data_IF_790822702134
#
_entry.id   IF_790822702134
#
_cell.length_a   1.000
_cell.length_b   1.000
_cell.length_c   1.000
_cell.angle_alpha   90.00
_cell.angle_beta   90.00
_cell.angle_gamma   90.00
#
_symmetry.space_group_name_H-M   'P 1'
#
loop_
_entity.id
_entity.type
_entity.pdbx_description
1 polymer ?
#
# COMPACT_ATOMS: atom_id res chain seq x y z
N UNK A 1 23.94 -1.62 -2.35
CA UNK A 1 22.94 -0.23 -2.52
C UNK A 1 21.55 -0.31 -3.46
N UNK A 2 21.16 0.58 -2.65
CA UNK A 2 19.27 -0.55 -3.21
C UNK A 2 19.09 1.08 -4.92
N UNK A 3 18.71 0.17 -5.69
CA UNK A 3 18.42 0.69 -7.22
C UNK A 3 17.29 1.20 -7.16
N UNK A 4 16.53 0.59 -6.53
CA UNK A 4 14.53 1.31 -6.84
C UNK A 4 14.12 1.57 -5.44
N UNK A 5 14.96 1.43 -4.41
CA UNK A 5 13.87 1.94 -3.03
C UNK A 5 14.66 3.67 -2.59
N UNK A 6 14.44 4.21 -2.49
CA UNK A 6 14.58 5.39 -1.93
C UNK A 6 14.50 5.70 -0.33
N UNK A 7 14.13 7.21 0.20
CA UNK A 7 13.81 7.31 1.44
C UNK A 7 12.47 6.26 1.77
N UNK A 8 11.85 6.31 1.02
CA UNK A 8 10.51 5.61 2.12
C UNK A 8 9.88 5.19 0.33
N UNK A 9 9.84 3.68 0.24
CA UNK A 9 9.04 3.23 -1.27
C UNK A 9 10.10 3.66 -2.51
N UNK A 10 8.86 3.52 -3.73
CA UNK A 10 9.72 3.20 -4.81
C UNK A 10 8.79 4.15 -5.83
N UNK A 11 9.21 5.46 -6.01
CA UNK A 11 8.81 7.06 -6.40
C UNK A 11 9.40 7.35 -8.02
N UNK A 12 8.53 7.18 -8.75
CA UNK A 12 9.09 7.49 -10.40
C UNK A 12 7.75 8.38 -11.26
N UNK A 13 7.80 8.44 -12.29
CA UNK A 13 7.39 9.17 -13.08
C UNK A 13 5.59 8.19 -13.24
N UNK A 14 4.84 8.16 -13.03
CA UNK A 14 3.93 7.35 -13.94
C UNK A 14 3.61 7.10 -15.51
N UNK A 15 3.23 6.18 -15.55
CA UNK A 15 3.67 5.28 -17.00
C UNK A 15 4.34 5.79 -17.99
N UNK A 16 5.65 6.53 -17.42
CA UNK A 16 7.03 6.22 -17.89
C UNK A 16 7.91 4.95 -17.25
N UNK A 17 8.46 5.58 -16.55
CA UNK A 17 9.16 4.70 -15.65
C UNK A 17 8.38 3.64 -14.91
N UNK A 18 7.14 4.47 -13.84
CA UNK A 18 6.41 3.51 -12.89
C UNK A 18 5.18 2.79 -14.22
N UNK A 19 5.30 2.09 -14.82
CA UNK A 19 4.21 1.35 -15.82
C UNK A 19 3.24 0.85 -14.88
N UNK A 20 2.61 -0.13 -15.51
CA UNK A 20 2.10 -1.20 -14.62
C UNK A 20 2.36 -2.66 -14.67
N UNK A 21 3.53 -2.90 -15.97
CA UNK A 21 4.71 -3.87 -15.87
C UNK A 21 5.53 -3.92 -14.73
N UNK A 22 6.11 -2.73 -14.34
CA UNK A 22 6.76 -2.69 -13.39
C UNK A 22 6.67 -2.47 -12.06
N UNK A 23 4.81 -2.24 -12.15
CA UNK A 23 4.31 -2.21 -10.34
C UNK A 23 3.78 -3.37 -10.60
N UNK A 24 3.59 -4.58 -11.20
CA UNK A 24 3.29 -6.01 -10.85
C UNK A 24 4.47 -6.72 -10.82
N UNK A 25 5.50 -6.29 -11.66
CA UNK A 25 6.83 -7.13 -11.04
C UNK A 25 6.71 -6.73 -9.59
N UNK A 26 7.10 -5.51 -9.37
CA UNK A 26 7.64 -5.24 -8.13
C UNK A 26 6.76 -5.72 -6.89
N UNK A 27 5.34 -5.69 -7.03
CA UNK A 27 4.37 -6.32 -6.20
C UNK A 27 4.27 -8.00 -6.28
N UNK A 28 4.98 -8.79 -7.24
CA UNK A 28 4.88 -10.28 -7.35
C UNK A 28 6.62 -10.59 -6.29
N UNK A 29 7.68 -9.48 -6.82
CA UNK A 29 8.77 -9.49 -5.76
C UNK A 29 8.59 -9.11 -4.21
N UNK A 30 7.51 -8.46 -3.85
CA UNK A 30 6.93 -8.46 -2.31
C UNK A 30 6.57 -9.53 -2.21
N UNK A 31 4.92 -9.86 -2.90
CA UNK A 31 4.30 -11.18 -2.29
C UNK A 31 5.00 -12.10 -2.30
N UNK A 32 6.59 -12.34 -3.12
CA UNK A 32 7.47 -13.69 -2.72
C UNK A 32 7.83 -13.65 -1.30
N UNK A 33 8.30 -12.52 -0.89
CA UNK A 33 8.87 -12.35 0.54
C UNK A 33 7.64 -12.01 1.60
N UNK A 34 6.54 -11.78 1.40
CA UNK A 34 5.93 -12.09 2.04
C UNK A 34 4.39 -13.35 2.08
N UNK A 35 4.16 -13.32 3.42
CA UNK A 35 2.51 -14.54 3.01
C UNK A 35 1.64 -13.98 4.15
N UNK A 36 0.13 -14.52 3.07
CA UNK A 36 -0.75 -14.34 3.84
C UNK A 36 -1.62 -12.72 3.50
N UNK A 37 -2.17 -11.86 3.76
CA UNK A 37 -3.43 -11.05 3.56
C UNK A 37 -3.06 -9.89 3.72
N UNK A 38 -2.73 -9.04 2.24
CA UNK A 38 -2.11 -7.92 2.29
C UNK A 38 -3.61 -6.92 1.83
N UNK A 39 -2.97 -5.64 2.90
CA UNK A 39 -3.87 -4.43 2.47
C UNK A 39 -3.60 -4.14 0.90
N UNK A 40 -3.79 -3.37 0.36
CA UNK A 40 -3.49 -2.14 -0.88
C UNK A 40 -4.70 -1.30 -0.61
N UNK A 41 -3.91 0.20 -0.85
CA UNK A 41 -4.55 1.37 -0.96
C UNK A 41 -3.85 2.10 -1.53
N UNK A 42 -4.82 3.24 -2.04
CA UNK A 42 -4.21 4.42 -2.67
C UNK A 42 -4.28 5.61 -2.63
N UNK A 43 -3.61 7.12 -2.85
CA UNK A 43 -3.72 8.45 -3.00
C UNK A 43 -4.86 8.98 -4.02
N UNK A 44 -5.36 9.53 -4.41
CA UNK A 44 -6.46 10.40 -5.52
C UNK A 44 -5.43 10.55 -7.04
N UNK A 45 -4.43 10.24 -6.50
CA UNK A 45 -3.62 10.75 -7.82
C UNK A 45 -4.13 10.03 -9.48
N UNK A 46 -4.51 10.53 -10.55
CA UNK A 46 -5.09 9.88 -11.22
C UNK A 46 -4.64 8.47 -12.36
N UNK A 47 -3.06 8.04 -12.17
CA UNK A 47 -2.42 7.24 -11.62
C UNK A 47 -2.59 6.33 -11.09
N UNK A 48 -2.97 6.28 -9.80
CA UNK A 48 -2.78 5.53 -8.80
C UNK A 48 -4.51 4.10 -9.16
N UNK A 49 -5.17 4.44 -9.82
CA UNK A 49 -6.02 3.06 -10.22
C UNK A 49 -5.68 2.18 -11.06
N UNK A 50 -4.51 2.52 -12.21
CA UNK A 50 -3.99 1.88 -12.68
C UNK A 50 -2.64 0.78 -11.87
N UNK A 51 -2.30 2.05 -11.45
CA UNK A 51 -0.82 1.14 -10.49
C UNK A 51 -1.44 0.18 -9.53
N UNK A 52 -2.48 0.84 -8.54
CA UNK A 52 -3.25 -0.46 -8.26
C UNK A 52 -3.69 -1.62 -8.69
N UNK A 53 -4.16 -1.49 -9.60
CA UNK A 53 -4.78 -2.94 -10.70
C UNK A 53 -3.25 -3.68 -10.36
N UNK A 54 -2.46 -3.09 -10.98
CA UNK A 54 -1.50 -4.10 -11.38
C UNK A 54 -0.67 -4.43 -9.97
N UNK A 55 -0.35 -3.52 -8.90
CA UNK A 55 -0.12 -4.15 -7.72
C UNK A 55 -0.86 -5.84 -6.82
N UNK A 56 -2.11 -5.46 -7.03
CA UNK A 56 -3.16 -6.62 -6.74
C UNK A 56 -2.81 -7.68 -7.51
N UNK A 57 -2.88 -7.42 -8.86
CA UNK A 57 -2.36 -8.42 -9.87
C UNK A 57 -0.94 -9.41 -9.54
N UNK A 58 0.06 -8.20 -9.56
CA UNK A 58 1.14 -9.26 -8.69
C UNK A 58 1.36 -9.60 -7.48
N UNK A 59 0.51 -9.13 -6.53
CA UNK A 59 0.16 -9.88 -4.79
C UNK A 59 -0.73 -11.25 -5.36
N UNK A 60 -1.83 -11.34 -5.87
CA UNK A 60 -3.12 -12.89 -6.16
C UNK A 60 -1.92 -13.39 -7.21
N UNK A 61 -0.71 -13.32 -7.91
CA UNK A 61 0.15 -14.30 -8.54
C UNK A 61 1.12 -14.91 -7.99
N UNK A 62 1.42 -14.20 -6.59
CA UNK A 62 2.57 -14.84 -6.01
C UNK A 62 1.53 -15.45 -5.04
N UNK A 63 0.37 -15.93 -4.48
CA UNK A 63 -0.73 -16.59 -3.78
C UNK A 63 -0.87 -16.13 -2.66
N UNK A 64 -1.00 -14.48 -2.52
CA UNK A 64 -1.23 -13.59 -1.56
C UNK A 64 -2.69 -13.45 -1.45
N UNK A 65 -3.61 -13.32 -0.74
CA UNK A 65 -4.89 -12.91 -0.45
C UNK A 65 -4.95 -11.40 -0.30
N UNK A 66 -5.87 -10.67 -1.08
CA UNK A 66 -5.31 -9.09 -1.22
C UNK A 66 -6.76 -8.45 -0.74
N UNK A 67 -6.54 -7.62 -0.30
CA UNK A 67 -7.74 -6.43 -0.05
C UNK A 67 -7.64 -4.94 0.06
N UNK A 68 -8.63 -4.57 -1.06
CA UNK A 68 -8.25 -3.58 -1.50
C UNK A 68 -9.45 -2.63 -0.60
N UNK A 69 -8.69 -1.76 -0.07
CA UNK A 69 -9.15 -0.78 1.00
C UNK A 69 -9.55 0.17 0.23
N UNK A 70 -9.20 0.42 -1.15
CA UNK A 70 -10.01 2.00 -1.86
C UNK A 70 -9.03 3.22 -2.08
N UNK A 71 -9.96 4.07 -2.23
CA UNK A 71 -8.63 5.65 -2.20
C UNK A 71 -9.10 6.11 -0.37
N UNK A 72 -7.66 6.15 0.09
CA UNK A 72 -7.92 6.70 1.77
C UNK A 72 -6.76 7.12 1.52
N UNK A 73 -6.40 7.72 2.74
CA UNK A 73 -4.77 8.73 3.67
C UNK A 73 -4.06 6.82 3.76
N UNK A 74 -2.55 7.44 3.48
CA UNK A 74 -1.46 6.61 4.27
C UNK A 74 -1.50 6.04 5.00
N UNK A 75 -2.06 7.04 6.74
CA UNK A 75 -2.06 6.04 7.69
C UNK A 75 -3.58 5.65 7.99
N UNK A 76 -4.10 5.63 7.21
CA UNK A 76 -5.66 4.60 6.94
C UNK A 76 -5.68 3.35 6.71
N UNK A 77 -4.49 3.36 5.86
CA UNK A 77 -3.72 2.09 5.80
C UNK A 77 -3.05 1.35 6.56
N UNK A 78 -1.89 2.12 7.25
CA UNK A 78 -1.20 1.71 8.07
C UNK A 78 -2.16 1.00 9.35
N UNK A 79 -2.77 2.24 9.64
CA UNK A 79 -3.89 1.54 10.93
C UNK A 79 -4.25 0.06 10.44
N UNK A 80 -4.86 -0.04 8.75
CA UNK A 80 -5.53 -1.35 8.81
C UNK A 80 -4.76 -2.42 8.89
N UNK A 81 -3.68 -2.23 8.06
CA UNK A 81 -2.30 -3.34 8.35
C UNK A 81 -2.39 -3.60 9.45
N UNK A 82 -1.97 -3.03 10.67
CA UNK A 82 -1.45 -3.26 11.72
C UNK A 82 -2.67 -3.87 12.72
N UNK A 83 -4.32 -3.75 12.42
CA UNK A 83 -5.18 -4.20 13.06
C UNK A 83 -5.16 -5.61 12.27
N UNK A 84 -5.55 -5.59 11.16
CA UNK A 84 -6.05 -7.04 10.56
C UNK A 84 -5.27 -7.79 9.38
N UNK A 85 -3.97 -7.03 8.92
CA UNK A 85 -3.33 -7.80 7.95
C UNK A 85 -1.67 -7.81 7.85
N UNK A 86 -0.86 -9.01 7.15
CA UNK A 86 0.00 -9.10 7.46
C UNK A 86 1.00 -8.81 6.95
N UNK A 87 0.96 -7.60 6.04
CA UNK A 87 1.31 -6.19 5.29
C UNK A 87 0.46 -5.46 4.79
N UNK A 88 1.15 -4.57 3.78
CA UNK A 88 0.48 -3.53 2.75
C UNK A 88 1.37 -2.86 1.79
N UNK A 89 0.48 -2.33 0.69
CA UNK A 89 0.95 -1.72 -0.20
C UNK A 89 0.09 -0.41 -0.31
N UNK A 90 0.64 0.85 -0.45
CA UNK A 90 0.33 2.17 -0.70
C UNK A 90 0.89 2.66 -1.99
N UNK A 91 -0.11 2.90 -2.81
CA UNK A 91 -0.20 3.73 -4.18
C UNK A 91 0.28 5.19 -3.61
N UNK A 92 0.66 5.49 -4.05
CA UNK A 92 1.28 6.84 -3.67
C UNK A 92 2.39 7.96 -4.08
N UNK A 93 2.38 8.85 -4.68
CA UNK A 93 3.98 9.71 -4.24
C UNK A 93 3.66 10.53 -3.11
N UNK A 94 3.46 10.36 -2.56
CA UNK A 94 3.15 11.66 -1.12
C UNK A 94 2.88 13.12 -1.83
N UNK A 95 4.38 14.43 -1.69
CA UNK A 95 3.80 15.69 -1.93
C UNK A 95 4.26 15.58 -3.37
N UNK A 96 5.16 14.46 -4.10
CA UNK A 96 5.93 14.38 -5.28
C UNK A 96 4.90 15.49 -6.97
N UNK A 97 4.92 15.82 -7.51
CA UNK A 97 4.26 16.61 -8.33
C UNK A 97 3.28 15.24 -9.14
N UNK A 98 2.27 15.85 -9.85
CA UNK A 98 0.78 15.52 -10.11
C UNK A 98 1.54 14.03 -11.31
N UNK A 99 2.51 14.21 -11.74
CA UNK A 99 3.15 13.37 -13.02
C UNK A 99 3.44 11.88 -12.44
N UNK A 100 4.09 11.88 -11.24
CA UNK A 100 4.83 10.94 -9.97
C UNK A 100 3.74 10.66 -9.42
N UNK A 101 4.13 8.99 -9.44
CA UNK A 101 3.35 7.94 -8.47
C UNK A 101 4.40 7.12 -7.80
N UNK A 102 3.92 6.22 -6.88
CA UNK A 102 5.13 5.58 -6.12
C UNK A 102 4.38 4.28 -5.43
N UNK A 103 5.36 3.41 -4.73
CA UNK A 103 4.68 2.17 -4.33
C UNK A 103 5.69 2.33 -2.97
N UNK A 104 4.79 2.00 -1.73
CA UNK A 104 5.44 1.84 -0.06
C UNK A 104 4.50 0.35 0.37
N UNK A 105 5.79 0.14 0.52
CA UNK A 105 5.42 -1.13 1.58
C UNK A 105 5.62 -0.83 3.34
N UNK A 106 4.57 -2.04 3.70
CA UNK A 106 4.68 -2.12 4.95
C UNK A 106 4.38 -3.19 5.87
N UNK A 107 5.04 -3.53 7.21
CA UNK A 107 4.98 -4.53 7.61
C UNK A 107 3.59 -4.64 8.31
N UNK A 108 3.74 -5.93 9.21
CA UNK A 108 2.44 -6.20 10.28
C UNK A 108 2.49 -5.15 11.15
N UNK A 109 3.18 -4.59 11.14
CA UNK A 109 2.86 -3.23 12.69
C UNK A 109 2.52 -1.82 11.88
N UNK A 110 2.27 -2.04 10.10
CA UNK A 110 2.16 -1.04 10.22
C UNK A 110 3.06 0.11 9.42
N UNK A 111 4.09 -0.03 9.91
CA UNK A 111 5.12 0.59 9.44
C UNK A 111 5.86 0.38 8.67
N UNK A 112 6.91 1.02 7.84
CA UNK A 112 7.70 0.84 6.50
C UNK A 112 8.84 -0.44 6.76
N UNK A 113 8.82 -1.14 5.88
CA UNK A 113 9.42 -2.44 5.85
C UNK A 113 10.78 -2.01 6.11
N UNK A 114 11.36 -2.93 6.58
CA UNK A 114 13.03 -2.90 7.42
C UNK A 114 14.05 -2.97 6.09
N UNK A 115 15.13 -2.27 6.11
CA UNK A 115 16.14 -2.38 5.00
C UNK A 115 16.19 -3.63 3.85
N UNK A 116 16.46 -4.36 5.03
CA UNK A 116 16.96 -5.97 4.50
C UNK A 116 16.11 -6.49 3.88
N UNK A 117 14.36 -6.07 3.91
CA UNK A 117 13.88 -7.08 3.10
C UNK A 117 13.46 -6.12 1.62
N UNK A 118 13.54 -4.66 1.86
CA UNK A 118 13.65 -3.64 0.64
C UNK A 118 14.71 -4.33 -0.35
N UNK A 119 16.09 -4.82 0.22
CA UNK A 119 17.42 -5.19 -0.23
C UNK A 119 16.62 -6.54 -0.74
N UNK A 120 15.56 -7.35 -0.22
CA UNK A 120 15.33 -8.83 -0.77
C UNK A 120 14.45 -8.54 -2.11
N UNK A 121 13.47 -7.41 -1.82
CA UNK A 121 12.27 -6.91 -3.04
C UNK A 121 13.40 -6.41 -4.19
N UNK A 122 14.33 -6.12 -3.72
CA UNK A 122 15.41 -5.93 -4.95
C UNK A 122 15.99 -6.61 -5.90
N UNK A 123 16.47 -7.77 -4.97
CA UNK A 123 17.13 -8.78 -5.64
C UNK A 123 16.03 -9.69 -6.64
N UNK A 124 14.78 -9.82 -5.63
CA UNK A 124 13.80 -10.61 -6.47
C UNK A 124 13.96 -9.83 -7.89
N UNK A 125 12.98 -8.49 -7.65
CA UNK A 125 12.86 -7.81 -9.27
C UNK A 125 13.90 -8.48 -9.65
N UNK A 126 14.66 -8.13 -9.74
CA UNK A 126 16.09 -8.18 -10.42
C UNK A 126 16.26 -9.50 -11.03
N UNK A 127 16.13 -10.05 -10.26
CA UNK A 127 16.61 -11.69 -10.53
C UNK A 127 15.52 -12.07 -11.31
N UNK A 128 14.38 -11.58 -11.58
CA UNK A 128 12.62 -12.10 -12.09
C UNK A 128 12.05 -14.23 -11.51
N UNK A 129 13.33 -13.90 -10.02
CA UNK A 129 12.62 -14.96 -9.04
C UNK A 129 11.56 -14.72 -8.05
N UNK A 130 10.61 -14.93 -8.70
CA UNK A 130 9.18 -14.38 -8.48
C UNK A 130 8.51 -15.84 -7.65
N UNK A 131 7.93 -16.03 -6.76
CA UNK A 131 6.77 -17.07 -6.49
C UNK A 131 5.74 -16.69 -7.37
N UNK A 132 5.53 -17.97 -7.78
CA UNK A 132 4.44 -18.35 -8.86
C UNK A 132 3.50 -19.03 -8.16
N UNK A 133 2.21 -18.97 -7.72
CA UNK A 133 1.46 -20.08 -7.22
C UNK A 133 0.50 -20.50 -8.60
N UNK A 134 0.44 -22.17 -8.33
CA UNK A 134 0.10 -23.02 -9.24
C UNK A 134 -1.39 -22.14 -9.35
N UNK A 135 -2.32 -22.58 -10.64
CA UNK A 135 -3.42 -22.07 -10.91
C UNK A 135 -4.81 -22.30 -9.84
N UNK A 136 -4.53 -23.05 -8.93
CA UNK A 136 -5.56 -23.49 -7.80
C UNK A 136 -5.19 -22.98 -6.47
N UNK A 137 -4.00 -22.35 -6.35
CA UNK A 137 -3.64 -21.38 -5.31
C UNK A 137 -3.45 -20.17 -5.60
N UNK A 138 -3.93 -19.36 -6.35
CA UNK A 138 -4.35 -18.24 -7.32
C UNK A 138 -4.53 -17.01 -5.62
N UNK A 139 -4.47 -16.16 -5.05
CA UNK A 139 -4.80 -15.66 -3.88
C UNK A 139 -6.45 -15.07 -4.52
N UNK A 140 -7.07 -14.85 -3.25
CA UNK A 140 -8.32 -13.99 -3.72
C UNK A 140 -8.43 -12.35 -3.25
N UNK A 141 -9.17 -11.46 -4.28
CA UNK A 141 -9.63 -10.29 -3.80
C UNK A 141 -10.70 -10.11 -3.03
N UNK A 142 -10.53 -9.42 -2.16
CA UNK A 142 -11.66 -9.18 -1.14
C UNK A 142 -11.72 -7.62 -1.16
N UNK A 143 -12.47 -7.06 -0.57
CA UNK A 143 -11.72 -5.48 -0.12
C UNK A 143 -13.09 -5.17 1.14
N UNK A 144 -12.50 -3.79 1.92
CA UNK A 144 -12.87 -3.54 3.35
C UNK A 144 -13.38 -1.95 3.10
N UNK A 145 -14.37 -1.96 3.07
CA UNK A 145 -15.00 0.22 3.10
C UNK A 145 -15.68 0.20 3.59
N UNK A 146 -15.51 -0.05 5.10
CA UNK A 146 -15.88 0.06 6.12
C UNK A 146 -14.78 0.92 7.08
N UNK A 147 -12.76 0.53 6.69
CA UNK A 147 -12.26 0.95 7.28
C UNK A 147 -11.37 1.93 7.60
N UNK A 148 -12.36 3.25 6.47
CA UNK A 148 -11.92 4.67 6.52
C UNK A 148 -13.01 4.69 8.01
N UNK A 149 -14.03 4.82 8.51
CA UNK A 149 -14.77 4.95 9.40
C UNK A 149 -14.25 4.38 10.78
N UNK A 150 -13.85 3.24 10.75
CA UNK A 150 -12.97 2.66 11.47
C UNK A 150 -11.36 3.55 11.86
N UNK A 151 -11.22 4.07 11.37
CA UNK A 151 -9.48 4.79 11.34
C UNK A 151 -10.82 6.53 11.75
N UNK A 152 -11.74 6.91 11.48
CA UNK A 152 -11.47 7.90 12.23
C UNK A 152 -12.32 7.80 13.55
N UNK A 153 -13.20 6.81 14.02
CA UNK A 153 -13.24 6.56 15.34
C UNK A 153 -12.06 6.27 16.31
N UNK A 154 -10.92 5.44 15.88
CA UNK A 154 -9.89 5.06 16.25
C UNK A 154 -9.45 6.88 16.68
N UNK A 155 -9.44 7.84 15.50
CA UNK A 155 -8.42 9.18 15.97
C UNK A 155 -9.59 9.93 17.17
N UNK A 156 -10.62 9.80 16.81
CA UNK A 156 -11.52 10.16 17.98
C UNK A 156 -11.63 9.78 19.25
N UNK A 157 -11.44 8.41 19.77
CA UNK A 157 -11.51 8.20 20.51
C UNK A 157 -10.14 8.45 21.15
N UNK A 158 -9.37 9.27 20.38
CA UNK A 158 -7.64 9.77 21.56
C UNK A 158 -7.56 10.71 21.95
N UNK A 159 -8.97 11.50 21.98
CA UNK A 159 -9.18 13.15 22.16
C UNK A 159 -10.29 13.12 22.92
N UNK A 160 -10.48 14.07 23.72
CA UNK A 160 -12.11 14.51 24.36
C UNK A 160 -12.49 15.09 23.54
N UNK A 161 -13.60 14.36 22.85
CA UNK A 161 -14.70 14.43 21.82
C UNK A 161 -15.78 15.36 22.25
N UNK A 162 -16.03 15.83 23.42
CA UNK A 162 -16.80 16.52 23.89
C UNK A 162 -16.29 17.95 24.47
N UNK A 163 -15.24 17.97 24.92
CA UNK A 163 -14.91 19.58 24.94
C UNK A 163 -14.36 19.67 23.47
N UNK A 164 -14.01 19.33 22.67
CA UNK A 164 -14.23 19.94 21.34
C UNK A 164 -15.46 20.29 20.91
N UNK A 165 -16.24 19.40 20.67
CA UNK A 165 -17.75 19.90 20.36
C UNK A 165 -18.28 21.68 21.27
N UNK A 166 -18.04 20.84 22.65
CA UNK A 166 -18.93 22.24 23.18
C UNK A 166 -18.10 23.49 22.53
N UNK A 167 -16.51 23.68 22.10
CA UNK A 167 -16.01 25.19 22.05
C UNK A 167 -16.69 25.67 20.52
N UNK A 168 -16.92 24.53 19.89
CA UNK A 168 -17.66 24.83 18.24
C UNK A 168 -17.01 25.47 17.70
N UNK A 169 -15.19 25.58 17.63
CA UNK A 169 -14.36 26.14 16.68
C UNK A 169 -14.51 26.02 15.13
N UNK A 170 -14.46 27.20 14.59
CA UNK A 170 -14.35 27.30 12.90
C UNK A 170 -13.26 26.76 12.74
N UNK A 171 -13.30 25.66 11.76
CA UNK A 171 -12.22 25.04 11.55
C UNK A 171 -12.53 25.51 9.74
N UNK A 172 -10.79 25.71 9.18
CA UNK A 172 -10.97 25.60 7.61
C UNK A 172 -9.91 24.52 7.06
N UNK A 173 -10.04 23.58 6.28
CA UNK A 173 -9.56 22.30 6.28
C UNK A 173 -8.97 22.83 4.21
N UNK A 174 -8.06 22.73 3.92
CA UNK A 174 -7.30 22.54 2.45
C UNK A 174 -7.20 21.50 2.22
#
# INVERSE_FOLDING_TARGET
MKKLFGTFGVRRLANEVLTPEFASKLAAAYGSTVEGKIAVGGDTRTSTVMIKNAVISGLLSSGCDVVDLGILPTPAVQYAVRKYYDGGVIVTASHNPPQYNGIKFVDSDGIGIPDDLEEEIERIFFSEDFRRASWDKIGNLTSNPSIIREYQDGVIARVDAEAIRRRKFRVVVD
#
